data_IF_633636755594
#
_entry.id   IF_633636755594
#
_cell.length_a   1.000
_cell.length_b   1.000
_cell.length_c   1.000
_cell.angle_alpha   90.00
_cell.angle_beta   90.00
_cell.angle_gamma   90.00
#
_symmetry.space_group_name_H-M   'P 1'
#
loop_
_entity.id
_entity.type
_entity.pdbx_description
1 polymer ?
#
# COMPACT_ATOMS: atom_id res chain seq x y z
N UNK A 1 4.44 13.64 16.71
CA UNK A 1 3.87 12.24 15.65
C UNK A 1 3.42 11.32 17.20
N UNK A 2 2.28 10.50 17.53
CA UNK A 2 1.69 10.08 18.04
C UNK A 2 1.88 8.53 17.66
N UNK A 3 1.95 7.27 18.89
CA UNK A 3 2.30 6.29 18.26
C UNK A 3 0.38 5.26 17.79
N UNK A 4 -0.07 6.23 18.40
CA UNK A 4 -1.61 6.15 17.66
C UNK A 4 -1.76 6.41 16.32
N UNK A 5 -1.28 7.48 15.60
CA UNK A 5 -1.27 8.06 14.48
C UNK A 5 -0.40 6.85 13.62
N UNK A 6 0.83 6.56 14.33
CA UNK A 6 1.57 5.21 13.18
C UNK A 6 0.46 4.17 12.80
N UNK A 7 0.26 3.40 14.08
CA UNK A 7 -0.58 2.36 14.19
C UNK A 7 -1.75 2.98 13.10
N UNK A 8 -2.07 3.69 12.98
CA UNK A 8 -3.31 3.33 12.37
C UNK A 8 -3.14 3.93 10.55
N UNK A 9 -2.13 4.73 10.17
CA UNK A 9 -1.21 4.56 9.20
C UNK A 9 -0.72 2.98 8.52
N UNK A 10 -0.02 2.47 9.36
CA UNK A 10 0.32 1.07 9.36
C UNK A 10 -1.25 0.09 8.79
N UNK A 11 -1.84 -0.03 9.85
CA UNK A 11 -3.15 -0.24 9.53
C UNK A 11 -3.86 0.22 8.23
N UNK A 12 -3.57 1.07 7.69
CA UNK A 12 -4.28 1.74 6.82
C UNK A 12 -3.85 1.34 5.10
N UNK A 13 -2.58 1.22 5.35
CA UNK A 13 -1.67 0.68 4.56
C UNK A 13 -1.55 -1.01 4.47
N UNK A 14 -1.61 -1.46 5.26
CA UNK A 14 -2.17 -3.06 5.31
C UNK A 14 -3.27 -3.28 4.25
N UNK A 15 -4.37 -2.56 4.69
CA UNK A 15 -5.61 -2.80 4.25
C UNK A 15 -5.94 -2.56 2.69
N UNK A 16 -5.10 -1.87 2.25
CA UNK A 16 -4.90 -0.70 1.17
C UNK A 16 -4.23 -1.96 0.05
N UNK A 17 -3.17 -2.61 0.76
CA UNK A 17 -2.09 -3.42 0.21
C UNK A 17 -2.68 -4.73 -0.36
N UNK A 18 -3.31 -5.03 0.81
CA UNK A 18 -4.32 -6.40 0.87
C UNK A 18 -5.79 -5.94 -0.27
N UNK A 19 -5.92 -5.10 -0.51
CA UNK A 19 -7.08 -4.96 -1.30
C UNK A 19 -6.11 -4.70 -3.14
N UNK A 20 -5.15 -3.82 -3.23
CA UNK A 20 -4.34 -3.75 -4.04
C UNK A 20 -3.69 -5.04 -4.73
N UNK A 21 -3.22 -6.16 -4.19
CA UNK A 21 -3.04 -7.41 -4.28
C UNK A 21 -4.30 -8.32 -4.88
N UNK A 22 -5.78 -7.71 -4.20
CA UNK A 22 -6.90 -8.61 -5.08
C UNK A 22 -6.79 -7.87 -6.54
N UNK A 23 -6.95 -6.78 -6.54
CA UNK A 23 -7.08 -6.18 -7.93
C UNK A 23 -5.56 -6.64 -8.53
N UNK A 24 -4.86 -6.64 -8.12
CA UNK A 24 -3.13 -7.24 -9.26
C UNK A 24 -3.73 -8.95 -9.41
N UNK A 25 -4.54 -9.78 -8.91
CA UNK A 25 -4.79 -11.13 -8.78
C UNK A 25 -5.72 -10.88 -9.51
N UNK A 26 -6.94 -10.12 -9.65
CA UNK A 26 -8.37 -10.27 -10.82
C UNK A 26 -7.83 -10.01 -12.04
N UNK A 27 -7.10 -9.42 -12.52
CA UNK A 27 -5.99 -8.57 -13.27
C UNK A 27 -5.07 -9.59 -14.26
N UNK A 28 -5.13 -10.65 -13.40
CA UNK A 28 -4.11 -11.72 -14.03
C UNK A 28 -2.39 -10.94 -13.75
N UNK A 29 -2.45 -10.18 -12.91
CA UNK A 29 -1.20 -9.47 -13.15
C UNK A 29 -0.27 -9.34 -11.54
N UNK A 30 -0.76 -10.61 -10.70
CA UNK A 30 0.32 -11.11 -9.62
C UNK A 30 1.63 -11.73 -9.75
N UNK A 31 2.60 -11.27 -9.51
CA UNK A 31 3.65 -11.87 -9.68
C UNK A 31 4.11 -13.16 -9.82
N UNK A 32 4.37 -14.03 -10.74
CA UNK A 32 4.82 -15.78 -10.61
C UNK A 32 5.39 -16.07 -9.43
N UNK A 33 4.49 -17.21 -8.94
CA UNK A 33 4.80 -17.86 -7.87
C UNK A 33 4.93 -17.09 -6.88
N UNK A 34 3.84 -15.89 -6.14
CA UNK A 34 3.16 -15.35 -5.16
C UNK A 34 1.61 -15.76 -4.86
N UNK A 35 1.39 -15.94 -3.85
CA UNK A 35 0.00 -15.89 -3.39
C UNK A 35 -0.59 -14.60 -3.27
N UNK A 36 -1.74 -14.20 -3.65
CA UNK A 36 -2.35 -13.33 -3.27
C UNK A 36 -1.73 -12.10 -1.45
N UNK A 37 -1.87 -13.33 -0.79
CA UNK A 37 -1.42 -13.27 0.64
C UNK A 37 -0.08 -12.64 0.42
N UNK A 38 1.20 -12.95 -0.23
CA UNK A 38 2.11 -13.16 0.00
C UNK A 38 2.85 -11.53 -1.36
N UNK A 39 1.89 -11.56 -1.98
CA UNK A 39 2.37 -10.22 -2.95
C UNK A 39 1.63 -9.02 -1.91
N UNK A 40 0.32 -9.50 -1.37
CA UNK A 40 -0.30 -8.22 -0.65
C UNK A 40 0.81 -7.95 0.63
N UNK A 41 1.41 -8.70 1.09
CA UNK A 41 2.45 -8.72 2.17
C UNK A 41 3.85 -7.96 1.55
N UNK A 42 4.17 -8.42 0.22
CA UNK A 42 5.14 -7.37 -0.50
C UNK A 42 4.76 -5.88 -0.82
N UNK A 43 3.64 -5.94 -0.87
CA UNK A 43 3.30 -3.90 -1.06
C UNK A 43 3.26 -3.70 0.34
N UNK A 44 2.80 -4.34 1.07
CA UNK A 44 2.97 -3.28 2.35
C UNK A 44 4.16 -3.20 3.19
N UNK A 45 4.95 -4.16 2.55
CA UNK A 45 6.53 -4.13 3.37
C UNK A 45 7.15 -2.99 2.75
N UNK A 46 7.18 -3.42 1.19
CA UNK A 46 7.92 -1.89 0.33
C UNK A 46 7.05 -0.48 0.64
N UNK A 47 5.76 -0.60 0.70
CA UNK A 47 5.28 0.66 1.64
C UNK A 47 5.64 1.57 2.84
N UNK A 48 6.10 0.44 4.12
CA UNK A 48 6.56 0.88 4.87
C UNK A 48 7.94 1.23 4.82
N UNK A 49 8.99 0.64 4.25
CA UNK A 49 9.90 1.24 3.63
C UNK A 49 10.01 2.74 2.77
N UNK A 50 9.38 2.46 1.96
CA UNK A 50 9.10 3.94 1.57
C UNK A 50 8.97 5.17 2.62
N UNK A 51 8.24 4.66 3.20
CA UNK A 51 7.59 5.76 4.34
C UNK A 51 8.64 5.91 5.20
N UNK A 52 9.28 5.10 5.51
CA UNK A 52 11.14 5.23 6.34
C UNK A 52 11.64 6.27 5.34
N UNK A 53 12.47 5.51 4.55
CA UNK A 53 13.31 6.05 3.20
C UNK A 53 13.12 7.80 3.20
N UNK A 54 11.33 7.96 3.10
CA UNK A 54 10.94 9.50 3.26
C UNK A 54 11.22 9.94 4.16
N UNK A 55 10.93 9.32 5.45
CA UNK A 55 11.08 10.25 6.69
C UNK A 55 12.54 10.37 6.90
N UNK A 56 13.58 9.22 7.19
CA UNK A 56 14.83 9.31 7.12
C UNK A 56 15.70 10.37 6.70
N UNK A 57 15.14 10.67 4.61
CA UNK A 57 15.75 11.27 4.48
C UNK A 57 15.12 13.16 4.36
N UNK A 58 14.55 13.10 5.68
CA UNK A 58 13.53 14.47 6.67
C UNK A 58 13.40 15.62 5.31
N UNK A 59 12.60 14.65 4.12
CA UNK A 59 11.75 15.68 3.25
C UNK A 59 10.20 15.37 3.79
N UNK A 60 9.81 14.68 4.97
CA UNK A 60 8.44 14.47 5.63
C UNK A 60 8.71 13.91 7.05
N UNK A 61 7.66 13.88 7.60
CA UNK A 61 6.87 12.78 8.63
C UNK A 61 6.76 11.71 8.55
N UNK A 62 7.43 10.44 9.10
CA UNK A 62 6.93 9.09 8.42
C UNK A 62 5.35 9.18 8.63
N UNK A 63 4.45 9.34 9.18
CA UNK A 63 3.28 10.04 9.07
C UNK A 63 2.63 10.16 7.93
N UNK A 64 2.85 11.62 7.43
CA UNK A 64 2.91 12.22 5.95
C UNK A 64 3.42 11.17 5.36
N UNK A 65 4.41 10.66 4.81
CA UNK A 65 4.46 9.83 3.91
C UNK A 65 3.66 8.59 4.03
N UNK A 66 3.31 7.75 5.00
CA UNK A 66 2.65 6.84 5.29
C UNK A 66 1.38 7.24 4.22
N UNK A 67 0.67 8.24 4.60
CA UNK A 67 -0.34 9.10 4.28
C UNK A 67 -0.77 8.95 2.80
N UNK A 68 0.64 9.67 1.98
CA UNK A 68 0.38 9.75 0.65
C UNK A 68 0.32 8.50 0.05
N UNK A 69 1.37 7.29 0.81
CA UNK A 69 1.52 5.53 0.14
C UNK A 69 0.00 4.98 0.53
N UNK A 70 -0.87 5.06 1.83
CA UNK A 70 -2.10 4.53 1.30
C UNK A 70 -2.67 5.73 0.31
N UNK A 71 -2.92 6.42 0.30
CA UNK A 71 -3.54 7.18 -0.57
C UNK A 71 -3.20 6.86 -2.09
N UNK A 72 -2.03 6.35 -2.07
CA UNK A 72 -1.39 6.24 -3.79
C UNK A 72 -2.33 4.41 -4.02
N UNK A 73 -2.17 3.60 -3.04
CA UNK A 73 -2.32 2.57 -2.99
C UNK A 73 -4.35 2.29 -3.03
N UNK A 74 -5.02 3.23 -2.34
CA UNK A 74 -6.41 3.34 -2.92
C UNK A 74 -7.11 3.78 -4.16
N UNK A 75 -6.28 4.65 -4.51
CA UNK A 75 -6.95 5.34 -5.59
C UNK A 75 -6.20 3.93 -6.69
N UNK A 76 -5.07 3.49 -7.10
CA UNK A 76 -4.42 2.29 -7.49
C UNK A 76 -5.74 1.49 -7.53
N UNK A 77 -6.35 1.22 -6.43
CA UNK A 77 -7.58 0.24 -6.18
C UNK A 77 -8.84 0.88 -6.97
N UNK A 78 -8.94 2.18 -6.70
CA UNK A 78 -10.49 2.54 -7.21
C UNK A 78 -10.02 2.70 -8.81
N UNK A 79 -8.67 2.62 -9.49
CA UNK A 79 -8.65 2.98 -10.74
C UNK A 79 -8.40 1.77 -11.88
N UNK A 80 -7.93 0.22 -10.90
CA UNK A 80 -8.09 -0.60 -11.37
C UNK A 80 -9.61 -1.66 -11.80
N UNK A 81 -10.45 -0.70 -10.55
CA UNK A 81 -11.56 -1.67 -10.24
C UNK A 81 -12.39 -0.67 -11.42
N UNK A 82 -12.11 0.40 -12.13
CA UNK A 82 -12.72 1.04 -13.17
C UNK A 82 -12.03 0.41 -13.93
N UNK A 83 -10.88 0.10 -14.84
CA UNK A 83 -10.42 -0.76 -15.78
C UNK A 83 -11.12 -2.27 -16.12
N UNK A 84 -11.43 -3.13 -14.50
CA UNK A 84 -12.25 -3.97 -14.82
C UNK A 84 -13.67 -3.99 -14.87
N UNK A 85 -14.54 -2.75 -14.93
CA UNK A 85 -15.67 -3.05 -15.44
C UNK A 85 -15.88 -2.72 -17.10
N UNK A 86 -16.36 -3.51 -17.70
CA UNK A 86 -16.99 -3.95 -19.13
C UNK A 86 -18.03 -2.33 -19.50
#
# INVERSE_FOLDING_TARGET
>A
MTIQQVQAQRERIRRAAGLLAVEHHAAGSTPSGMTIKAHAQSIYDDGIHQAENTAGAGAMTWVAAAELIANTYERLVTDMQKAGRP
#
